data_IF_778207019760
#
_entry.id   IF_778207019760
#
_cell.length_a   1.000
_cell.length_b   1.000
_cell.length_c   1.000
_cell.angle_alpha   90.00
_cell.angle_beta   90.00
_cell.angle_gamma   90.00
#
_symmetry.space_group_name_H-M   'P 1'
#
loop_
_entity.id
_entity.type
_entity.pdbx_description
1 polymer ?
#
# COMPACT_ATOMS: atom_id res chain seq x y z
N UNK A 1 -23.00 35.63 -14.77
CA UNK A 1 -24.21 35.91 -14.65
C UNK A 1 -25.18 35.27 -15.82
N UNK A 2 -25.66 34.01 -15.49
CA UNK A 2 -26.63 33.53 -16.12
C UNK A 2 -27.26 33.65 -17.54
N UNK A 3 -26.97 33.11 -19.12
CA UNK A 3 -27.13 33.22 -20.11
C UNK A 3 -28.04 32.26 -20.29
N UNK A 4 -28.62 31.55 -20.06
CA UNK A 4 -29.41 30.30 -19.88
C UNK A 4 -30.56 30.52 -18.64
N UNK A 5 -31.38 31.58 -18.64
CA UNK A 5 -32.62 31.30 -17.92
C UNK A 5 -33.11 30.26 -18.31
N UNK A 6 -33.80 29.73 -16.90
CA UNK A 6 -34.63 28.58 -16.50
C UNK A 6 -35.98 28.58 -17.60
N UNK A 7 -36.21 29.74 -18.84
CA UNK A 7 -36.98 29.58 -19.71
C UNK A 7 -36.57 29.16 -20.83
N UNK A 8 -35.23 28.74 -20.86
CA UNK A 8 -34.88 28.03 -22.37
C UNK A 8 -34.77 26.33 -21.77
N UNK A 9 -34.69 26.60 -20.62
CA UNK A 9 -34.76 24.70 -19.75
C UNK A 9 -36.16 24.45 -20.33
N UNK A 10 -37.05 25.54 -19.44
CA UNK A 10 -38.66 24.83 -19.98
C UNK A 10 -38.88 24.66 -21.40
N UNK A 11 -38.66 25.26 -22.07
CA UNK A 11 -39.32 25.01 -23.34
C UNK A 11 -38.25 23.71 -23.94
N UNK A 12 -37.38 23.20 -23.53
CA UNK A 12 -37.02 22.11 -23.73
C UNK A 12 -37.40 20.82 -22.95
N UNK A 13 -38.09 21.23 -21.86
CA UNK A 13 -38.76 20.28 -21.25
C UNK A 13 -37.41 19.21 -20.50
N UNK A 14 -36.65 19.96 -20.15
CA UNK A 14 -35.09 19.15 -19.09
C UNK A 14 -35.29 19.73 -17.64
N UNK A 15 -36.08 18.50 -16.62
CA UNK A 15 -35.69 19.21 -15.34
C UNK A 15 -34.74 18.94 -14.63
N UNK A 16 -33.90 18.26 -14.62
CA UNK A 16 -32.56 18.06 -14.10
C UNK A 16 -30.91 17.55 -14.97
N UNK A 17 -30.08 17.70 -14.97
CA UNK A 17 -28.74 17.03 -15.52
C UNK A 17 -28.62 15.41 -15.30
N UNK A 18 -29.71 15.14 -14.43
CA UNK A 18 -29.04 13.68 -13.94
C UNK A 18 -30.41 12.80 -13.26
N UNK A 19 -31.49 13.23 -14.66
CA UNK A 19 -32.52 11.86 -13.78
C UNK A 19 -33.26 11.89 -15.27
N UNK A 20 -33.28 11.01 -16.25
CA UNK A 20 -34.51 10.24 -16.47
C UNK A 20 -35.17 9.44 -16.41
N UNK A 21 -36.54 10.34 -15.99
CA UNK A 21 -37.68 8.96 -15.47
C UNK A 21 -38.10 7.92 -17.04
N UNK A 22 -36.98 6.88 -16.57
CA UNK A 22 -37.55 6.06 -17.35
C UNK A 22 -39.18 5.00 -16.26
N UNK A 23 -40.48 5.20 -17.78
CA UNK A 23 -41.74 4.98 -17.07
C UNK A 23 -41.33 3.79 -17.43
N UNK A 24 -41.91 2.35 -16.76
CA UNK A 24 -41.79 1.25 -16.42
C UNK A 24 -42.95 0.50 -17.77
N UNK A 25 -42.49 -0.04 -19.04
CA UNK A 25 -43.17 -1.34 -19.72
C UNK A 25 -42.57 -2.07 -20.03
N UNK A 26 -42.78 -3.80 -19.96
CA UNK A 26 -43.04 -4.78 -19.69
C UNK A 26 -41.96 -5.67 -21.12
N UNK A 27 -41.03 -6.56 -20.62
CA UNK A 27 -40.59 -7.68 -21.60
C UNK A 27 -41.82 -7.96 -22.43
N UNK A 28 -41.09 -8.04 -23.84
CA UNK A 28 -41.87 -9.06 -24.56
C UNK A 28 -41.20 -9.81 -25.80
N UNK A 29 -40.96 -10.90 -25.61
CA UNK A 29 -39.89 -10.99 -26.38
C UNK A 29 -40.06 -11.34 -27.83
N UNK A 30 -39.13 -10.78 -28.94
CA UNK A 30 -39.51 -11.04 -30.71
C UNK A 30 -38.91 -12.62 -30.71
N UNK A 31 -39.93 -13.37 -31.19
CA UNK A 31 -39.60 -14.41 -32.01
C UNK A 31 -39.91 -14.46 -33.54
N UNK A 32 -38.78 -14.29 -34.17
CA UNK A 32 -38.85 -14.57 -35.94
C UNK A 32 -40.12 -15.60 -36.21
N UNK A 33 -40.79 -15.03 -36.83
CA UNK A 33 -41.66 -16.08 -38.21
C UNK A 33 -41.71 -15.00 -39.46
N UNK A 34 -41.53 -16.53 -40.67
CA UNK A 34 -41.62 -16.17 -41.82
C UNK A 34 -42.87 -16.51 -42.49
N UNK A 35 -43.64 -15.88 -43.44
CA UNK A 35 -44.91 -16.14 -44.09
C UNK A 35 -44.99 -17.58 -44.54
N UNK A 36 -46.28 -18.01 -44.94
CA UNK A 36 -47.26 -19.00 -45.53
C UNK A 36 -48.13 -19.14 -44.92
N UNK A 37 -49.88 -18.90 -46.25
CA UNK A 37 -50.26 -20.43 -46.85
C UNK A 37 -51.53 -20.34 -45.45
N UNK A 38 -52.90 -20.07 -46.37
CA UNK A 38 -53.86 -20.60 -47.33
C UNK A 38 -55.13 -20.71 -45.98
N UNK A 39 -56.42 -20.38 -46.80
CA UNK A 39 -57.62 -21.24 -46.51
C UNK A 39 -58.91 -20.55 -45.55
N UNK A 40 -59.72 -19.54 -46.31
CA UNK A 40 -61.32 -20.00 -46.24
C UNK A 40 -62.15 -19.95 -44.91
N UNK A 41 -63.23 -19.15 -44.99
CA UNK A 41 -64.51 -19.67 -44.43
C UNK A 41 -65.22 -18.94 -43.19
N UNK A 42 -66.22 -18.16 -43.02
CA UNK A 42 -67.20 -17.77 -42.74
C UNK A 42 -67.32 -17.97 -41.37
N UNK A 43 -68.25 -17.13 -40.29
CA UNK A 43 -69.28 -16.97 -40.06
C UNK A 43 -69.24 -15.82 -38.49
N UNK A 44 -69.94 -14.66 -38.92
CA UNK A 44 -70.80 -14.43 -37.97
C UNK A 44 -71.03 -14.09 -35.93
N UNK A 45 -70.62 -13.30 -35.57
CA UNK A 45 -71.23 -13.27 -34.50
C UNK A 45 -70.83 -11.40 -33.68
N UNK A 46 -71.89 -10.50 -33.55
CA UNK A 46 -71.76 -9.16 -33.63
C UNK A 46 -71.60 -9.68 -31.75
N UNK A 47 -71.52 -8.12 -31.49
CA UNK A 47 -71.82 -7.18 -29.99
C UNK A 47 -70.64 -6.36 -29.62
N UNK A 48 -70.42 -5.22 -29.82
CA UNK A 48 -70.65 -4.37 -29.02
C UNK A 48 -69.31 -3.78 -28.04
N UNK A 49 -68.99 -2.82 -27.33
CA UNK A 49 -69.04 -1.75 -28.14
C UNK A 49 -67.88 -0.63 -26.81
N UNK A 50 -67.09 0.01 -27.67
CA UNK A 50 -66.39 1.41 -27.01
C UNK A 50 -65.66 2.14 -28.49
N UNK A 51 -66.16 3.27 -28.53
CA UNK A 51 -65.32 4.28 -29.27
C UNK A 51 -64.16 4.69 -28.72
N UNK A 52 -62.71 4.35 -29.06
CA UNK A 52 -62.05 5.37 -28.86
C UNK A 52 -61.05 5.24 -30.51
N UNK A 53 -61.23 6.70 -30.24
CA UNK A 53 -60.57 7.51 -31.19
C UNK A 53 -59.34 7.11 -31.25
N UNK A 54 -58.84 6.39 -32.24
CA UNK A 54 -57.28 6.13 -32.81
C UNK A 54 -56.32 7.79 -32.91
N UNK A 55 -56.03 8.40 -32.09
CA UNK A 55 -55.68 9.49 -32.39
C UNK A 55 -54.11 8.85 -33.11
N UNK A 56 -54.68 9.66 -34.04
CA UNK A 56 -53.29 9.18 -35.27
C UNK A 56 -52.31 9.97 -35.22
N UNK A 57 -51.11 9.42 -34.57
CA UNK A 57 -49.90 9.75 -34.22
C UNK A 57 -49.19 9.84 -35.81
N UNK A 58 -48.59 11.03 -36.22
CA UNK A 58 -48.52 11.71 -37.39
C UNK A 58 -47.15 10.83 -37.67
N UNK A 59 -46.95 10.17 -38.66
CA UNK A 59 -46.12 9.14 -39.42
C UNK A 59 -44.30 9.81 -39.30
N UNK A 60 -44.26 11.54 -39.07
CA UNK A 60 -43.24 12.22 -39.05
C UNK A 60 -42.89 12.40 -37.44
N UNK A 61 -43.72 12.24 -36.40
CA UNK A 61 -43.10 12.16 -34.96
C UNK A 61 -42.68 11.18 -34.61
N UNK A 62 -41.04 11.18 -35.41
CA UNK A 62 -40.07 9.97 -34.84
C UNK A 62 -39.49 11.39 -34.23
N UNK A 63 -39.80 11.36 -32.40
CA UNK A 63 -38.47 12.12 -31.88
C UNK A 63 -37.83 11.00 -30.94
N UNK A 64 -36.43 11.37 -32.05
CA UNK A 64 -35.28 10.13 -32.23
C UNK A 64 -34.87 10.49 -31.10
N UNK A 65 -34.97 9.95 -29.77
CA UNK A 65 -34.04 10.21 -28.34
C UNK A 65 -32.92 10.39 -28.84
N UNK A 66 -32.13 9.94 -29.76
CA UNK A 66 -30.86 9.73 -30.32
C UNK A 66 -30.36 11.19 -30.58
N UNK A 67 -31.51 11.79 -30.93
CA UNK A 67 -31.30 13.46 -31.93
C UNK A 67 -31.05 14.68 -30.25
N UNK A 68 -31.61 14.12 -29.40
CA UNK A 68 -31.82 14.89 -28.22
C UNK A 68 -30.65 14.54 -27.63
N UNK A 69 -30.39 13.60 -27.40
CA UNK A 69 -28.75 13.75 -26.43
C UNK A 69 -27.92 14.07 -27.28
N UNK A 70 -27.87 13.55 -28.45
CA UNK A 70 -26.61 14.78 -29.06
C UNK A 70 -26.86 16.23 -29.52
N UNK A 71 -27.94 16.50 -29.51
CA UNK A 71 -28.12 18.57 -28.67
C UNK A 71 -28.03 18.69 -27.88
N UNK A 72 -27.85 17.75 -26.63
CA UNK A 72 -27.41 18.37 -25.26
C UNK A 72 -26.05 18.23 -25.04
N UNK A 73 -25.34 17.32 -25.69
CA UNK A 73 -24.21 17.24 -25.72
C UNK A 73 -23.64 18.15 -26.35
N UNK A 74 -23.81 18.98 -27.78
CA UNK A 74 -23.65 19.76 -28.50
C UNK A 74 -23.39 21.20 -27.60
N UNK A 75 -25.22 21.32 -27.00
CA UNK A 75 -25.11 22.91 -26.14
C UNK A 75 -24.22 22.84 -25.08
N UNK A 76 -23.65 21.53 -24.77
CA UNK A 76 -22.81 21.70 -22.93
C UNK A 76 -21.64 22.07 -23.73
N UNK A 77 -21.57 21.39 -25.32
CA UNK A 77 -20.01 21.81 -25.67
C UNK A 77 -19.57 23.22 -25.74
N UNK A 78 -20.82 23.47 -26.66
CA UNK A 78 -21.07 25.36 -26.80
C UNK A 78 -20.50 26.27 -26.11
N UNK A 79 -21.58 25.82 -24.38
CA UNK A 79 -21.29 26.66 -23.28
C UNK A 79 -20.08 26.59 -22.97
N UNK A 80 -19.05 25.17 -22.77
CA UNK A 80 -18.04 25.12 -22.33
C UNK A 80 -16.59 25.80 -23.28
N UNK A 81 -17.04 25.77 -24.41
CA UNK A 81 -16.27 26.53 -25.26
C UNK A 81 -16.38 28.22 -24.87
N UNK A 82 -17.77 28.54 -25.22
CA UNK A 82 -18.09 29.97 -24.67
C UNK A 82 -17.17 30.51 -23.29
N UNK A 83 -16.95 29.65 -22.26
CA UNK A 83 -16.88 29.66 -20.85
C UNK A 83 -15.31 30.06 -20.90
N UNK A 84 -15.00 28.98 -22.10
CA UNK A 84 -13.08 29.28 -22.12
C UNK A 84 -12.80 29.76 -22.49
N UNK A 85 -13.50 30.87 -23.95
CA UNK A 85 -13.34 31.85 -24.71
C UNK A 85 -13.80 33.22 -23.33
N UNK A 86 -14.63 33.34 -22.44
CA UNK A 86 -14.57 34.07 -21.95
C UNK A 86 -13.38 34.33 -20.31
N UNK A 87 -12.88 33.03 -20.37
CA UNK A 87 -11.86 32.73 -19.28
C UNK A 87 -10.72 32.98 -19.94
N UNK A 88 -10.38 32.77 -21.11
CA UNK A 88 -9.21 33.58 -22.20
C UNK A 88 -9.13 35.04 -22.16
N UNK A 89 -10.23 35.60 -22.56
CA UNK A 89 -9.96 37.26 -22.51
C UNK A 89 -10.19 38.04 -21.05
N UNK A 90 -10.19 37.26 -20.43
CA UNK A 90 -10.25 38.30 -18.47
C UNK A 90 -8.70 38.18 -18.12
N UNK A 91 -8.30 38.85 -17.41
CA UNK A 91 -7.04 39.35 -16.69
C UNK A 91 -6.98 38.34 -14.81
N UNK A 92 -6.16 37.33 -15.18
CA UNK A 92 -6.28 36.50 -13.54
C UNK A 92 -4.97 36.75 -12.57
N UNK A 93 -5.45 37.37 -11.94
CA UNK A 93 -3.33 37.58 -10.92
C UNK A 93 -3.49 36.20 -10.58
N UNK A 94 -1.82 35.58 -10.82
CA UNK A 94 -1.62 34.38 -9.87
C UNK A 94 -0.56 34.69 -8.81
N UNK A 95 -1.49 33.71 -7.80
CA UNK A 95 -0.62 34.11 -6.23
C UNK A 95 0.65 33.46 -6.29
N UNK A 96 1.36 32.85 -7.57
CA UNK A 96 2.74 32.52 -7.16
C UNK A 96 3.99 33.65 -7.49
N UNK A 97 3.28 33.73 -8.37
CA UNK A 97 4.16 35.14 -9.54
C UNK A 97 4.13 36.48 -8.79
N UNK A 98 3.01 36.65 -8.51
CA UNK A 98 2.20 37.88 -8.22
C UNK A 98 1.89 38.78 -9.71
N UNK A 99 1.84 38.10 -10.80
CA UNK A 99 1.54 38.86 -11.85
C UNK A 99 0.50 38.59 -12.32
N UNK A 100 -0.28 39.65 -13.23
CA UNK A 100 -1.49 39.43 -13.71
C UNK A 100 -1.19 39.16 -15.51
N UNK A 101 -2.12 37.91 -15.68
CA UNK A 101 -1.81 37.07 -16.85
C UNK A 101 -2.99 36.89 -17.63
N UNK A 102 -3.10 37.16 -19.00
CA UNK A 102 -4.49 36.69 -19.90
C UNK A 102 -5.09 34.94 -19.27
N UNK A 103 -5.90 34.68 -19.07
CA UNK A 103 -6.90 33.74 -19.20
C UNK A 103 -6.12 32.43 -19.93
N UNK A 104 -5.73 33.03 -20.91
CA UNK A 104 -5.11 31.43 -22.46
C UNK A 104 -3.78 31.20 -21.58
N UNK A 105 -2.70 32.28 -20.86
CA UNK A 105 -1.66 31.44 -19.98
C UNK A 105 -2.30 31.31 -18.54
N UNK A 106 -3.19 30.96 -18.40
CA UNK A 106 -3.65 30.39 -16.59
C UNK A 106 -4.49 29.19 -17.07
N UNK A 107 -4.25 28.23 -16.03
CA UNK A 107 -5.20 27.53 -15.74
C UNK A 107 -5.52 27.26 -14.27
N UNK A 108 -7.23 27.20 -14.37
CA UNK A 108 -7.65 26.68 -13.37
C UNK A 108 -8.30 25.39 -13.04
N UNK A 109 -8.72 25.54 -11.25
CA UNK A 109 -8.62 24.12 -11.16
C UNK A 109 -10.69 24.21 -11.13
N UNK A 110 -11.32 23.37 -11.44
CA UNK A 110 -12.45 22.98 -11.81
C UNK A 110 -13.12 23.09 -10.17
N UNK A 111 -12.73 21.97 -9.25
CA UNK A 111 -13.21 21.60 -7.85
C UNK A 111 -12.91 22.88 -6.65
N UNK A 112 -11.67 23.49 -7.08
CA UNK A 112 -11.17 24.44 -6.03
C UNK A 112 -11.24 25.98 -6.58
N UNK A 113 -11.55 26.71 -7.43
CA UNK A 113 -11.75 27.67 -8.53
C UNK A 113 -10.23 28.10 -8.57
N UNK A 114 -9.34 28.30 -8.33
CA UNK A 114 -8.01 28.15 -7.75
C UNK A 114 -7.75 28.72 -9.34
N UNK A 115 -6.84 29.83 -9.67
CA UNK A 115 -6.04 29.88 -10.86
C UNK A 115 -4.95 30.61 -10.70
N UNK A 116 -3.84 29.83 -11.34
CA UNK A 116 -2.30 30.02 -11.60
C UNK A 116 -2.19 29.96 -13.21
N UNK A 117 -1.08 30.77 -13.54
CA UNK A 117 -0.08 31.02 -14.60
C UNK A 117 0.54 29.59 -15.17
N UNK A 118 0.68 29.15 -16.45
CA UNK A 118 1.60 28.18 -16.43
C UNK A 118 2.37 27.69 -16.11
N UNK A 119 3.13 29.14 -16.30
CA UNK A 119 4.50 29.02 -16.16
C UNK A 119 5.16 28.35 -14.91
N UNK A 120 4.36 29.38 -14.10
CA UNK A 120 4.28 28.71 -12.28
C UNK A 120 3.78 27.90 -12.02
N UNK A 121 3.05 26.83 -12.70
CA UNK A 121 2.45 25.31 -12.15
C UNK A 121 3.41 24.12 -13.07
N UNK A 122 3.92 24.90 -14.20
CA UNK A 122 4.77 23.70 -14.71
C UNK A 122 6.09 23.40 -13.71
N UNK A 123 6.43 24.67 -13.49
CA UNK A 123 7.54 24.57 -12.23
C UNK A 123 7.08 23.84 -10.86
N UNK A 124 6.46 23.90 -10.60
CA UNK A 124 5.57 23.34 -9.15
C UNK A 124 5.47 22.03 -9.53
N UNK A 125 5.10 21.63 -11.31
CA UNK A 125 4.36 20.22 -10.97
C UNK A 125 6.00 19.40 -11.20
N UNK A 126 7.00 20.07 -12.10
CA UNK A 126 8.49 19.53 -12.07
C UNK A 126 8.94 19.43 -10.84
N UNK A 127 8.64 20.17 -10.21
CA UNK A 127 9.52 20.18 -8.27
C UNK A 127 8.66 18.76 -8.01
N UNK A 128 7.32 18.92 -8.12
CA UNK A 128 6.71 18.09 -7.24
C UNK A 128 7.05 16.36 -7.23
N UNK A 129 7.26 16.46 -9.17
CA UNK A 129 7.76 14.86 -9.60
C UNK A 129 9.35 14.74 -9.08
N UNK A 130 9.96 15.69 -9.51
CA UNK A 130 11.03 15.20 -9.13
C UNK A 130 11.35 14.79 -7.81
N UNK A 131 10.97 15.49 -6.76
CA UNK A 131 10.76 15.18 -5.35
C UNK A 131 10.38 13.79 -4.85
N UNK A 132 9.51 13.36 -5.81
CA UNK A 132 8.45 11.92 -5.83
C UNK A 132 7.34 12.14 -4.95
N UNK A 133 6.87 13.10 -4.38
CA UNK A 133 5.77 13.14 -4.27
C UNK A 133 4.67 13.71 -4.84
N UNK A 134 3.89 12.36 -5.44
CA UNK A 134 3.06 12.41 -6.72
C UNK A 134 1.53 11.82 -5.92
N UNK A 135 1.47 11.33 -4.55
CA UNK A 135 0.48 10.95 -4.32
C UNK A 135 -0.73 11.60 -4.71
N UNK A 136 -0.76 12.76 -4.52
CA UNK A 136 -1.53 13.59 -4.90
C UNK A 136 -1.11 15.35 -5.69
N UNK A 137 -1.14 15.50 -7.13
CA UNK A 137 -0.31 16.91 -7.12
C UNK A 137 -1.59 18.09 -6.56
N UNK A 138 -1.30 18.35 -5.17
CA UNK A 138 -2.39 19.03 -4.83
C UNK A 138 -2.50 20.52 -5.15
N UNK A 139 -3.82 21.29 -5.06
CA UNK A 139 -3.74 22.85 -5.18
C UNK A 139 -1.98 23.61 -4.60
N UNK A 140 -1.97 24.70 -4.97
CA UNK A 140 -0.60 25.39 -4.30
C UNK A 140 -0.96 26.00 -2.98
N UNK A 141 -2.70 26.29 -3.03
CA UNK A 141 -3.18 26.80 -2.18
C UNK A 141 -2.98 25.87 -0.76
N UNK A 142 -2.45 26.99 0.46
CA UNK A 142 -2.94 26.16 2.00
C UNK A 142 -4.41 25.57 2.33
N UNK A 143 -4.40 24.20 2.66
CA UNK A 143 -5.48 23.36 3.07
C UNK A 143 -6.62 23.65 1.65
N UNK A 144 -6.39 23.35 0.92
CA UNK A 144 -6.84 22.89 -0.30
C UNK A 144 -6.99 21.29 -0.64
N UNK A 145 -8.28 20.39 -0.72
CA UNK A 145 -7.52 18.83 -0.90
C UNK A 145 -7.61 18.90 -2.07
N UNK A 146 -8.28 19.52 -3.14
CA UNK A 146 -8.13 19.50 -4.83
C UNK A 146 -7.01 18.68 -5.37
N UNK A 147 -6.76 17.61 -6.19
CA UNK A 147 -5.77 17.50 -7.13
C UNK A 147 -6.01 17.86 -8.46
N UNK A 148 -5.05 17.72 -8.84
CA UNK A 148 -4.63 18.77 -10.37
C UNK A 148 -4.88 16.90 -11.29
N UNK A 149 -5.69 17.01 -12.19
CA UNK A 149 -5.69 16.20 -13.28
C UNK A 149 -4.57 15.45 -13.99
N UNK A 150 -4.52 14.37 -14.42
CA UNK A 150 -3.51 13.88 -14.93
C UNK A 150 -3.99 14.47 -17.00
N UNK A 151 -4.83 15.24 -16.77
CA UNK A 151 -4.65 15.95 -18.57
C UNK A 151 -4.14 17.57 -18.23
N UNK A 152 -4.35 17.85 -16.86
CA UNK A 152 -3.76 19.27 -16.69
C UNK A 152 -2.29 18.99 -16.75
N UNK A 153 -1.95 17.81 -16.14
CA UNK A 153 -0.38 17.48 -15.97
C UNK A 153 0.24 17.79 -17.35
N UNK A 154 -0.58 16.66 -18.24
CA UNK A 154 0.20 16.67 -19.59
C UNK A 154 0.43 17.97 -20.39
N UNK A 155 -0.06 19.09 -20.20
CA UNK A 155 -0.92 19.71 -20.71
C UNK A 155 0.87 20.47 -20.56
N UNK A 156 1.07 20.81 -19.54
CA UNK A 156 2.05 21.94 -18.79
C UNK A 156 3.90 21.14 -18.62
N UNK A 157 3.81 19.73 -18.51
CA UNK A 157 5.01 19.05 -18.28
C UNK A 157 5.73 18.22 -19.42
N UNK A 158 6.82 17.70 -19.56
CA UNK A 158 7.47 17.73 -20.63
C UNK A 158 6.99 15.49 -21.06
N UNK A 159 7.21 15.16 -21.92
CA UNK A 159 6.67 14.02 -21.86
C UNK A 159 7.55 12.74 -21.16
N UNK A 160 8.55 13.21 -21.03
CA UNK A 160 9.69 12.38 -20.13
C UNK A 160 9.05 12.58 -18.79
N UNK A 161 9.15 13.79 -18.28
CA UNK A 161 8.17 14.11 -16.56
C UNK A 161 7.33 12.78 -16.67
N UNK A 162 5.90 13.65 -17.81
CA UNK A 162 4.79 12.89 -17.08
C UNK A 162 5.10 11.31 -17.18
N UNK A 163 5.39 10.29 -18.14
CA UNK A 163 5.95 9.23 -18.37
C UNK A 163 6.39 8.90 -16.86
N UNK A 164 7.22 9.62 -15.98
CA UNK A 164 7.64 9.47 -14.43
C UNK A 164 6.73 9.54 -13.76
N UNK A 165 5.76 10.72 -13.84
CA UNK A 165 4.32 10.77 -12.92
C UNK A 165 3.61 10.03 -13.47
N UNK A 166 3.16 9.27 -14.54
CA UNK A 166 2.04 8.47 -14.57
C UNK A 166 2.85 6.83 -14.19
N UNK A 167 3.96 6.37 -13.91
CA UNK A 167 4.78 5.18 -13.18
C UNK A 167 4.36 5.77 -11.73
N UNK A 168 4.65 6.51 -11.36
CA UNK A 168 4.56 6.88 -9.59
C UNK A 168 2.69 6.96 -9.08
N UNK A 169 1.93 7.04 -9.82
CA UNK A 169 0.75 7.23 -9.85
C UNK A 169 0.51 6.01 -9.98
N UNK A 170 0.41 5.41 -11.08
CA UNK A 170 0.06 3.28 -10.74
C UNK A 170 1.02 3.31 -9.85
N UNK A 171 2.46 3.22 -9.47
CA UNK A 171 2.84 2.70 -8.47
C UNK A 171 1.47 2.50 -7.03
N UNK A 172 1.68 3.87 -6.70
CA UNK A 172 1.32 4.04 -5.59
C UNK A 172 -0.19 3.80 -5.88
N UNK A 173 -1.11 3.96 -6.65
CA UNK A 173 -2.10 2.57 -6.51
C UNK A 173 -2.24 1.64 -6.30
N UNK A 174 -1.28 1.06 -7.16
CA UNK A 174 -1.16 -0.45 -6.82
C UNK A 174 0.11 -0.80 -5.21
N UNK A 175 0.18 0.22 -4.91
CA UNK A 175 0.69 -0.14 -3.29
C UNK A 175 -0.86 -0.28 -2.39
N UNK A 176 -1.60 0.61 -2.73
CA UNK A 176 -2.74 0.75 -1.96
C UNK A 176 -3.46 -0.67 -1.98
N UNK A 177 -3.44 -1.38 -3.25
CA UNK A 177 -3.83 -2.76 -3.12
C UNK A 177 -3.20 -4.03 -2.56
N UNK A 178 -3.84 -4.37 -1.39
CA UNK A 178 -3.41 -5.28 -0.79
C UNK A 178 -3.35 -6.49 -1.55
N UNK A 179 -3.86 -7.31 -2.77
CA UNK A 179 -3.64 -8.25 -3.50
C UNK A 179 -3.00 -8.24 -4.49
N UNK A 180 -1.66 -6.94 -4.47
CA UNK A 180 -0.54 -6.70 -5.47
C UNK A 180 0.56 -6.78 -4.79
N UNK A 181 1.58 -7.87 -5.15
CA UNK A 181 2.74 -8.44 -4.63
C UNK A 181 3.68 -7.91 -5.95
N UNK A 182 4.96 -6.85 -5.94
CA UNK A 182 6.15 -6.73 -6.29
C UNK A 182 6.89 -7.88 -6.85
N UNK A 183 7.71 -8.67 -7.63
CA UNK A 183 8.62 -9.17 -8.32
C UNK A 183 9.91 -8.98 -7.00
N UNK A 184 10.51 -10.05 -6.80
CA UNK A 184 11.33 -9.70 -5.58
C UNK A 184 13.18 -9.66 -6.31
N UNK A 185 13.03 -9.97 -7.86
CA UNK A 185 14.49 -9.82 -8.84
C UNK A 185 14.62 -8.36 -8.51
N UNK A 186 15.37 -7.69 -8.53
CA UNK A 186 16.15 -6.32 -8.08
C UNK A 186 15.79 -6.12 -9.99
N UNK A 187 15.96 -6.75 -10.84
CA UNK A 187 16.17 -6.24 -12.43
C UNK A 187 14.34 -6.13 -13.24
N UNK A 188 13.39 -6.65 -12.36
CA UNK A 188 12.15 -7.10 -12.95
C UNK A 188 11.04 -6.35 -11.84
N UNK A 189 11.43 -6.00 -10.68
CA UNK A 189 9.84 -5.10 -9.94
C UNK A 189 8.70 -5.17 -10.49
N UNK A 190 8.18 -5.90 -10.90
CA UNK A 190 6.92 -5.98 -11.87
C UNK A 190 5.70 -6.20 -10.71
N UNK A 191 5.03 -5.67 -10.73
CA UNK A 191 3.75 -5.81 -9.84
C UNK A 191 2.83 -7.41 -10.38
N UNK A 192 2.77 -8.19 -9.74
CA UNK A 192 2.07 -9.54 -9.49
C UNK A 192 0.54 -9.60 -9.02
N UNK A 193 -0.60 -10.11 -9.29
CA UNK A 193 -1.89 -10.06 -8.63
C UNK A 193 -1.40 -11.85 -8.01
N UNK A 194 -1.89 -11.42 -6.96
CA UNK A 194 -1.47 -12.39 -5.53
C UNK A 194 -3.61 -13.29 -5.96
N UNK A 195 -3.26 -14.36 -6.11
CA UNK A 195 -4.73 -15.47 -6.04
C UNK A 195 -4.93 -15.44 -4.16
N UNK A 196 -5.96 -14.68 -3.93
CA UNK A 196 -6.79 -15.57 -2.51
C UNK A 196 -6.39 -16.83 -1.89
N UNK A 197 -5.45 -17.24 -1.05
CA UNK A 197 -5.12 -18.45 -0.60
C UNK A 197 -4.24 -19.27 -1.13
N UNK A 198 -3.67 -18.50 -2.15
CA UNK A 198 -1.92 -19.16 -2.69
C UNK A 198 -1.04 -18.28 -2.69
N UNK A 199 -0.41 -18.98 -1.63
CA UNK A 199 1.35 -18.52 -1.28
C UNK A 199 2.50 -18.16 -2.31
N UNK A 200 1.65 -18.53 -3.66
CA UNK A 200 2.37 -18.82 -5.11
C UNK A 200 2.49 -17.31 -5.77
N UNK A 201 3.12 -16.33 -5.95
CA UNK A 201 3.68 -15.33 -6.99
C UNK A 201 4.11 -16.05 -8.26
N UNK A 202 3.74 -15.87 -9.64
CA UNK A 202 4.22 -16.20 -10.87
C UNK A 202 4.46 -14.70 -11.40
N UNK A 203 5.86 -14.40 -11.67
CA UNK A 203 5.78 -13.45 -12.56
C UNK A 203 6.00 -13.69 -13.87
N UNK A 204 5.22 -12.76 -14.39
CA UNK A 204 4.90 -12.33 -15.94
C UNK A 204 5.98 -12.01 -17.35
N UNK A 205 6.83 -11.87 -16.74
CA UNK A 205 7.93 -11.20 -17.08
C UNK A 205 9.08 -11.94 -17.25
N UNK A 206 9.29 -12.36 -15.83
CA UNK A 206 10.74 -13.52 -15.44
C UNK A 206 10.49 -14.76 -15.40
N UNK A 207 9.59 -14.90 -15.16
CA UNK A 207 8.57 -16.28 -14.90
C UNK A 207 9.34 -16.93 -13.64
N UNK A 208 9.57 -15.84 -12.48
CA UNK A 208 10.26 -15.90 -10.92
C UNK A 208 8.73 -16.68 -10.56
N UNK A 209 9.13 -18.05 -9.91
CA UNK A 209 8.06 -18.45 -8.91
C UNK A 209 8.47 -17.87 -7.72
N UNK A 210 8.00 -17.32 -6.94
CA UNK A 210 8.32 -16.91 -5.51
C UNK A 210 7.07 -17.12 -4.48
N UNK A 211 7.46 -16.98 -3.47
CA UNK A 211 6.11 -16.93 -2.40
C UNK A 211 6.24 -15.72 -1.81
N UNK A 212 4.47 -15.41 -1.89
CA UNK A 212 4.46 -13.90 -1.24
C UNK A 212 4.78 -13.50 -0.03
N UNK A 213 4.57 -14.36 0.77
CA UNK A 213 5.34 -14.36 2.14
C UNK A 213 6.83 -14.07 2.35
N UNK A 214 7.64 -14.66 2.18
CA UNK A 214 9.41 -14.27 2.29
C UNK A 214 9.75 -13.84 1.02
N UNK A 215 8.98 -13.33 0.23
CA UNK A 215 9.93 -13.09 -1.20
C UNK A 215 11.01 -13.93 -1.51
N UNK A 216 11.40 -14.91 -1.16
CA UNK A 216 11.99 -16.02 -1.96
C UNK A 216 11.28 -17.20 -2.98
N UNK A 217 12.31 -17.94 -3.33
CA UNK A 217 12.00 -19.00 -4.35
C UNK A 217 10.50 -19.71 -3.36
N UNK A 218 9.63 -20.30 -4.63
CA UNK A 218 8.67 -20.83 -3.84
C UNK A 218 9.00 -22.51 -3.13
N UNK A 219 8.40 -22.56 -2.38
CA UNK A 219 8.99 -24.15 -1.62
C UNK A 219 8.09 -24.83 -1.28
N UNK A 220 7.13 -24.74 -1.59
CA UNK A 220 5.67 -25.47 -1.34
C UNK A 220 5.35 -25.47 -0.10
N UNK A 221 5.17 -26.96 0.52
CA UNK A 221 4.28 -27.03 1.90
C UNK A 221 6.05 -27.20 2.88
N UNK A 222 7.57 -26.52 2.24
CA UNK A 222 8.78 -26.61 3.22
C UNK A 222 8.12 -24.87 4.37
N UNK A 223 8.40 -25.11 5.30
CA UNK A 223 8.88 -23.47 6.00
C UNK A 223 9.23 -22.77 5.08
N UNK A 224 9.01 -21.41 5.46
CA UNK A 224 9.72 -19.99 4.73
C UNK A 224 11.15 -19.76 5.73
N UNK A 225 12.40 -19.88 4.74
CA UNK A 225 13.54 -19.83 5.02
C UNK A 225 13.67 -18.07 5.36
N UNK A 226 13.58 -17.90 6.26
CA UNK A 226 13.33 -16.40 6.81
C UNK A 226 14.58 -15.86 7.17
N UNK A 227 15.35 -14.48 6.90
CA UNK A 227 16.99 -14.41 6.62
C UNK A 227 17.03 -13.43 8.55
N UNK A 228 18.02 -13.82 8.56
CA UNK A 228 18.46 -12.93 10.84
C UNK A 228 17.80 -11.83 11.00
N UNK A 229 17.58 -10.91 10.07
CA UNK A 229 17.20 -9.79 10.46
C UNK A 229 15.88 -10.02 9.83
N UNK A 230 14.51 -10.59 9.61
CA UNK A 230 13.25 -10.71 9.51
C UNK A 230 12.81 -11.60 10.53
N UNK A 231 13.90 -12.26 11.02
CA UNK A 231 13.32 -13.17 12.18
C UNK A 231 13.20 -12.21 13.62
N UNK A 232 14.08 -11.25 13.76
CA UNK A 232 13.91 -10.08 14.54
C UNK A 232 12.88 -9.30 14.41
N UNK A 233 12.42 -8.96 13.41
CA UNK A 233 10.80 -8.45 13.16
C UNK A 233 9.84 -9.21 13.42
N UNK A 234 10.08 -10.22 12.93
CA UNK A 234 8.90 -11.32 12.77
C UNK A 234 8.79 -11.41 14.80
N UNK A 235 9.90 -11.64 15.13
CA UNK A 235 9.75 -12.01 16.91
C UNK A 235 9.00 -10.07 17.73
N UNK A 236 9.64 -9.46 16.80
CA UNK A 236 8.91 -8.22 18.05
C UNK A 236 7.59 -7.89 17.18
N UNK A 237 7.01 -8.04 15.84
CA UNK A 237 5.89 -8.48 15.74
C UNK A 237 4.52 -9.18 16.68
N UNK A 238 5.42 -10.02 16.75
CA UNK A 238 4.59 -11.34 17.55
C UNK A 238 4.74 -11.12 19.33
N UNK A 239 5.93 -10.08 19.96
CA UNK A 239 5.78 -10.07 21.58
C UNK A 239 4.95 -8.96 21.38
N UNK A 240 4.65 -8.01 20.48
CA UNK A 240 3.61 -6.64 20.71
C UNK A 240 2.15 -7.27 20.02
N UNK A 241 2.18 -8.28 19.16
CA UNK A 241 1.12 -8.32 18.67
C UNK A 241 -0.13 -9.22 19.83
N UNK A 242 -1.42 -9.06 19.45
CA UNK A 242 -2.56 -9.41 20.58
C UNK A 242 -3.01 -11.22 20.06
N UNK A 243 -3.62 -11.68 21.19
CA UNK A 243 -3.43 -13.03 20.98
C UNK A 243 -4.45 -13.91 19.36
N UNK A 244 -5.20 -12.75 18.44
CA UNK A 244 -5.79 -13.27 17.54
C UNK A 244 -4.51 -12.65 16.11
N UNK A 245 -4.10 -11.61 16.45
CA UNK A 245 -2.63 -11.50 15.57
C UNK A 245 -1.56 -12.60 15.50
N UNK A 246 -0.98 -13.17 16.93
CA UNK A 246 -0.76 -14.50 17.01
C UNK A 246 -0.84 -15.32 16.38
N UNK A 247 -2.12 -15.96 16.27
CA UNK A 247 -2.94 -16.95 15.47
C UNK A 247 -2.73 -17.12 14.08
N UNK A 248 -2.41 -16.01 13.55
CA UNK A 248 -2.64 -15.42 12.16
C UNK A 248 -1.14 -15.18 11.85
N UNK A 249 0.22 -14.98 12.92
CA UNK A 249 1.54 -15.27 12.53
C UNK A 249 1.67 -16.60 12.50
N UNK A 250 0.71 -17.63 13.32
CA UNK A 250 1.05 -18.80 13.86
C UNK A 250 1.18 -19.64 12.56
N UNK A 251 -0.23 -19.52 11.89
CA UNK A 251 -0.76 -19.92 10.67
C UNK A 251 -0.04 -19.59 9.20
N UNK A 252 0.29 -18.24 9.21
CA UNK A 252 1.08 -17.50 8.17
C UNK A 252 2.58 -18.90 8.14
N UNK A 253 3.60 -18.25 9.18
CA UNK A 253 4.50 -18.85 9.03
C UNK A 253 5.01 -19.88 9.28
N UNK A 254 3.68 -20.55 10.44
CA UNK A 254 3.88 -22.14 11.20
C UNK A 254 5.03 -21.51 12.75
N UNK A 255 4.35 -22.57 13.20
CA UNK A 255 4.21 -22.31 15.01
C UNK A 255 5.91 -22.54 15.29
N UNK A 256 6.76 -23.48 14.30
CA UNK A 256 8.04 -23.82 14.31
C UNK A 256 9.28 -22.83 14.19
N UNK A 257 8.72 -22.60 13.14
CA UNK A 257 9.52 -21.10 12.50
C UNK A 257 9.43 -19.87 14.13
N UNK A 258 8.21 -19.23 14.40
CA UNK A 258 8.49 -18.36 15.31
C UNK A 258 8.71 -18.78 17.01
N UNK A 259 9.06 -20.07 16.99
CA UNK A 259 9.30 -20.63 18.05
C UNK A 259 10.96 -20.58 17.94
N UNK A 260 11.50 -20.93 16.68
CA UNK A 260 13.03 -21.02 16.58
C UNK A 260 13.13 -19.44 16.99
N UNK A 261 12.35 -18.55 16.29
CA UNK A 261 12.87 -16.94 16.14
C UNK A 261 13.24 -16.36 17.66
N UNK A 262 12.15 -17.27 18.73
CA UNK A 262 11.67 -16.48 19.99
C UNK A 262 13.08 -17.70 20.85
N UNK A 263 13.29 -18.37 20.84
CA UNK A 263 14.20 -19.21 21.05
C UNK A 263 16.07 -19.09 20.29
N UNK A 264 16.21 -18.02 19.45
CA UNK A 264 17.19 -18.09 18.99
C UNK A 264 17.45 -16.47 19.71
N UNK A 265 17.18 -15.61 20.13
CA UNK A 265 17.22 -14.09 21.35
C UNK A 265 17.11 -15.03 22.40
N UNK A 266 16.66 -15.75 23.25
CA UNK A 266 17.04 -16.48 24.90
C UNK A 266 18.12 -17.33 24.81
N UNK A 267 18.59 -17.50 23.30
CA UNK A 267 20.21 -18.27 23.18
C UNK A 267 21.08 -17.37 23.89
N UNK A 268 20.36 -16.30 22.67
CA UNK A 268 22.16 -15.11 22.63
C UNK A 268 22.08 -14.22 23.89
N UNK A 269 20.80 -14.08 24.24
CA UNK A 269 20.61 -13.15 25.36
C UNK A 269 21.54 -13.96 26.54
N UNK A 270 20.55 -15.08 26.99
CA UNK A 270 21.72 -16.23 27.88
C UNK A 270 23.22 -16.45 27.83
N UNK A 271 24.03 -16.56 26.26
CA UNK A 271 25.05 -16.27 25.93
C UNK A 271 25.69 -15.18 26.63
N UNK A 272 25.49 -13.81 26.59
CA UNK A 272 25.88 -12.50 27.00
C UNK A 272 25.99 -12.31 28.43
N UNK A 273 24.88 -12.69 29.44
CA UNK A 273 24.48 -12.89 29.98
C UNK A 273 25.29 -13.88 31.07
N UNK A 274 25.44 -15.02 30.73
CA UNK A 274 25.85 -16.35 31.57
C UNK A 274 27.59 -16.75 30.93
N UNK A 275 28.18 -15.95 29.97
CA UNK A 275 29.27 -16.41 29.11
C UNK A 275 30.02 -15.19 28.87
N UNK A 276 31.55 -15.78 28.92
CA UNK A 276 32.52 -14.65 28.85
C UNK A 276 33.41 -15.47 27.41
N UNK A 277 34.14 -14.49 26.55
CA UNK A 277 34.97 -14.96 25.56
C UNK A 277 36.55 -15.05 26.07
N UNK A 278 37.07 -15.97 25.44
CA UNK A 278 38.24 -16.16 26.02
C UNK A 278 38.72 -15.42 25.07
N UNK A 279 40.27 -14.74 25.86
CA UNK A 279 40.95 -13.50 25.17
C UNK A 279 41.99 -14.16 24.21
N UNK A 280 41.74 -15.41 23.87
CA UNK A 280 43.29 -16.16 23.20
C UNK A 280 42.58 -16.11 21.61
N UNK A 281 41.33 -16.90 21.74
CA UNK A 281 40.68 -17.50 20.63
C UNK A 281 39.13 -17.64 20.86
N UNK A 282 38.46 -16.44 21.29
CA UNK A 282 37.04 -16.03 21.32
C UNK A 282 35.68 -17.14 21.77
N UNK A 283 36.33 -18.51 22.40
CA UNK A 283 35.31 -19.13 22.56
C UNK A 283 34.51 -18.54 23.75
N UNK A 284 32.85 -18.79 23.49
CA UNK A 284 32.56 -17.97 25.30
C UNK A 284 32.19 -19.49 26.14
N UNK A 285 32.78 -19.08 27.37
CA UNK A 285 32.97 -19.63 28.58
C UNK A 285 32.39 -19.52 28.97
N UNK A 286 31.74 -20.33 29.93
CA UNK A 286 30.22 -20.44 31.44
C UNK A 286 31.54 -20.73 32.20
N UNK A 287 31.30 -19.49 33.46
CA UNK A 287 31.99 -20.14 34.59
C UNK A 287 30.70 -20.55 36.10
N UNK A 288 30.86 -21.83 35.99
CA UNK A 288 30.10 -22.93 36.64
C UNK A 288 30.41 -22.48 38.32
N UNK A 289 31.67 -22.72 38.26
CA UNK A 289 31.89 -22.53 39.93
C UNK A 289 33.33 -22.73 40.24
N UNK A 290 34.21 -22.00 41.37
CA UNK A 290 35.44 -21.95 41.48
C UNK A 290 36.53 -20.86 41.43
N UNK A 291 37.55 -20.83 41.41
CA UNK A 291 38.42 -19.71 41.23
C UNK A 291 38.65 -18.90 39.67
N UNK A 292 38.60 -17.86 40.01
CA UNK A 292 38.97 -17.19 38.83
C UNK A 292 39.74 -17.22 37.57
N UNK A 293 40.50 -18.28 37.97
CA UNK A 293 41.54 -18.78 37.18
C UNK A 293 40.89 -19.50 35.99
N UNK A 294 40.73 -18.83 35.37
CA UNK A 294 39.86 -20.16 34.07
C UNK A 294 40.77 -21.11 33.17
N UNK A 295 40.22 -21.90 33.08
CA UNK A 295 40.67 -22.73 31.63
C UNK A 295 40.03 -23.13 30.72
N UNK A 296 40.31 -21.89 29.07
CA UNK A 296 39.82 -22.36 27.99
C UNK A 296 39.26 -23.86 27.43
N UNK A 297 38.08 -24.05 27.00
CA UNK A 297 37.86 -25.23 26.60
C UNK A 297 38.40 -25.78 25.17
N UNK A 298 38.18 -24.73 24.56
CA UNK A 298 38.80 -24.72 22.90
C UNK A 298 40.58 -24.58 22.89
N UNK A 299 41.11 -23.77 23.10
CA UNK A 299 42.20 -23.70 23.14
C UNK A 299 43.37 -23.94 24.53
N UNK A 300 43.02 -24.41 25.32
CA UNK A 300 43.50 -24.45 26.60
C UNK A 300 44.31 -23.63 26.94
N UNK A 301 44.17 -22.22 26.81
CA UNK A 301 44.98 -20.90 27.54
C UNK A 301 44.35 -20.84 28.80
N UNK A 302 44.98 -20.66 29.98
CA UNK A 302 44.65 -19.79 31.19
C UNK A 302 44.48 -18.30 30.87
N UNK A 303 43.29 -17.73 31.77
CA UNK A 303 42.92 -16.76 31.72
C UNK A 303 42.56 -16.21 33.19
N UNK A 304 42.27 -15.15 33.06
CA UNK A 304 41.97 -14.56 34.53
C UNK A 304 40.19 -13.83 34.04
N UNK A 305 39.18 -14.35 34.92
CA UNK A 305 37.60 -14.35 34.81
C UNK A 305 37.74 -12.75 35.38
N UNK A 306 38.17 -12.19 35.73
CA UNK A 306 38.10 -10.90 36.56
C UNK A 306 38.57 -9.94 35.36
N UNK A 307 39.49 -10.05 34.94
CA UNK A 307 40.49 -9.04 33.90
C UNK A 307 39.88 -9.44 32.41
N UNK A 308 40.12 -10.78 31.97
CA UNK A 308 40.08 -11.54 30.82
C UNK A 308 41.55 -11.34 30.44
N UNK A 309 42.87 -11.15 31.43
CA UNK A 309 44.00 -11.53 31.16
C UNK A 309 44.31 -12.83 31.05
N UNK A 310 45.10 -13.01 29.73
CA UNK A 310 45.82 -14.26 29.81
C UNK A 310 46.90 -14.50 30.55
N UNK A 311 46.73 -15.75 31.16
CA UNK A 311 47.59 -16.40 32.32
C UNK A 311 49.12 -16.84 31.56
N UNK A 312 49.78 -17.11 32.38
CA UNK A 312 51.24 -17.77 32.10
C UNK A 312 50.87 -19.28 32.33
N UNK A 313 51.58 -20.17 31.65
CA UNK A 313 51.39 -21.49 31.48
C UNK A 313 52.65 -22.19 32.93
N UNK A 314 52.96 -21.66 33.09
CA UNK A 314 54.31 -21.32 34.04
C UNK A 314 53.94 -21.54 35.68
N UNK A 315 53.22 -20.12 35.23
CA UNK A 315 52.79 -20.07 37.17
C UNK A 315 51.30 -19.46 37.23
N UNK A 316 50.32 -19.53 36.86
CA UNK A 316 48.87 -19.00 36.18
C UNK A 316 48.56 -18.57 37.80
N UNK A 317 48.87 -18.27 38.85
CA UNK A 317 48.04 -17.89 40.11
C UNK A 317 49.10 -16.62 40.72
N UNK A 318 50.20 -16.12 39.90
CA UNK A 318 50.91 -15.52 40.23
C UNK A 318 50.42 -13.94 40.31
N UNK A 319 49.37 -13.85 38.68
CA UNK A 319 48.10 -12.93 38.47
C UNK A 319 47.69 -12.52 39.75
N UNK A 320 47.51 -13.39 40.89
CA UNK A 320 46.78 -13.08 41.64
C UNK A 320 47.50 -12.84 43.21
N UNK A 321 48.95 -13.27 43.22
CA UNK A 321 49.64 -13.05 44.48
C UNK A 321 50.04 -11.77 44.19
N UNK A 322 50.40 -10.98 42.76
CA UNK A 322 51.39 -9.95 42.83
C UNK A 322 50.55 -8.79 43.06
N UNK A 323 51.01 -8.05 44.19
CA UNK A 323 50.66 -6.69 44.41
C UNK A 323 50.42 -5.05 43.28
N UNK A 324 51.01 -5.61 42.35
CA UNK A 324 50.80 -4.68 41.35
C UNK A 324 49.69 -4.64 40.41
N UNK A 325 49.20 -6.47 40.36
CA UNK A 325 47.66 -6.79 39.63
C UNK A 325 46.94 -5.96 39.95
N UNK A 326 45.51 -5.69 39.35
CA UNK A 326 44.88 -5.36 39.98
C UNK A 326 43.72 -6.22 40.45
N UNK A 327 43.83 -8.23 39.85
CA UNK A 327 43.10 -8.58 40.62
C UNK A 327 44.09 -9.63 41.81
N UNK A 328 44.72 -8.70 42.60
CA UNK A 328 45.26 -9.14 43.86
C UNK A 328 44.62 -9.50 45.06
N UNK A 329 45.06 -10.47 45.43
CA UNK A 329 44.17 -11.38 46.17
C UNK A 329 42.78 -11.53 45.94
N UNK A 330 42.04 -11.61 44.52
CA UNK A 330 40.91 -11.90 44.17
C UNK A 330 40.85 -13.36 43.35
N UNK A 331 41.48 -14.15 43.92
CA UNK A 331 41.56 -15.27 43.09
C UNK A 331 40.20 -16.46 43.76
N UNK A 332 39.40 -15.97 44.60
CA UNK A 332 38.19 -16.32 45.20
C UNK A 332 37.18 -15.07 45.30
N UNK A 333 37.31 -13.94 44.45
CA UNK A 333 36.49 -12.84 44.48
C UNK A 333 35.33 -13.09 43.81
N UNK A 334 34.19 -12.81 44.32
CA UNK A 334 32.99 -12.98 43.53
C UNK A 334 32.65 -14.56 43.26
N UNK A 335 32.95 -15.80 44.03
CA UNK A 335 32.49 -16.85 43.89
C UNK A 335 31.15 -16.67 44.87
N UNK A 336 30.07 -16.42 43.93
CA UNK A 336 28.39 -16.47 44.24
C UNK A 336 28.29 -17.58 45.08
N UNK A 337 28.10 -18.00 46.28
CA UNK A 337 27.45 -19.83 46.65
C UNK A 337 26.14 -19.06 46.26
N UNK A 338 25.19 -19.53 46.01
CA UNK A 338 23.75 -19.11 45.91
C UNK A 338 23.28 -18.81 46.86
N UNK A 339 23.01 -18.31 47.88
CA UNK A 339 22.55 -18.49 49.07
C UNK A 339 20.92 -18.35 48.87
N UNK A 340 20.31 -19.01 47.91
CA UNK A 340 18.79 -19.25 47.49
C UNK A 340 18.01 -19.91 48.38
N UNK A 341 17.83 -19.63 49.87
CA UNK A 341 16.39 -19.55 50.31
C UNK A 341 15.84 -20.71 50.24
N UNK A 342 15.75 -21.75 51.47
CA UNK A 342 14.66 -22.51 51.81
C UNK A 342 14.50 -22.33 52.92
N UNK A 343 13.35 -21.17 52.84
CA UNK A 343 12.75 -21.25 53.98
C UNK A 343 11.88 -22.22 54.05
N UNK A 344 12.04 -23.45 54.86
CA UNK A 344 11.15 -24.46 54.86
C UNK A 344 10.22 -23.94 56.12
N UNK A 345 8.57 -23.32 55.80
CA UNK A 345 7.89 -23.16 56.80
C UNK A 345 7.81 -24.26 58.14
N UNK A 346 8.58 -23.74 58.80
CA UNK A 346 8.19 -24.11 60.19
C UNK A 346 7.11 -24.04 60.69
N UNK A 347 6.03 -24.69 60.12
CA UNK A 347 4.89 -24.89 61.49
C UNK A 347 4.64 -25.26 62.55
N UNK A 348 4.86 -24.36 63.67
CA UNK A 348 4.49 -24.79 64.70
C UNK A 348 3.25 -25.36 65.23
N UNK A 349 2.53 -26.68 65.70
CA UNK A 349 1.95 -27.57 66.43
C UNK A 349 1.72 -27.04 68.10
#
# INVERSE_FOLDING_TARGET
>A
MQFLKEETLGYLNIVSPFELKIGSQKKLQRRTAQASGNTELDCRGAAGSALDQEEAVDERAVQDVESLSNLIQEILDFDQAQQIKCFNSKLFLCNICFCEKLGSECMHFLECRHVYCKACLKDYFEIQIKDGQVQCLNCPEPKCPSVATPGQVKELVEAELFARYDRLLLQSTLDLMADVVYCPRPCCQLPVMQEPGCTMGICSSCNFAFCTLCRLTYHGVSPCKLTAEKLIDLQNEYLQADEDSKRFLEQRYGKRVIQKALEEMESKEWLEKNSKNCPNCGTPIEKLDGCNKMTCTGCMQYFCWICMGSLSRANPYKHFTDPASLCFNRLFYAVDVDEDIWEDEIEED
#
